data_IF_762680537680
#
_entry.id   IF_762680537680
#
_cell.length_a   1.000
_cell.length_b   1.000
_cell.length_c   1.000
_cell.angle_alpha   90.00
_cell.angle_beta   90.00
_cell.angle_gamma   90.00
#
_symmetry.space_group_name_H-M   'P 1'
#
loop_
_entity.id
_entity.type
_entity.pdbx_description
1 polymer ?
#
# COMPACT_ATOMS: atom_id res chain seq x y z
N UNK A 1 -28.10 -12.65 2.71
CA UNK A 1 -27.41 -11.69 2.58
C UNK A 1 -26.26 -11.70 2.27
N UNK A 2 -25.61 -10.79 1.55
CA UNK A 2 -24.83 -10.36 0.48
C UNK A 2 -23.48 -10.05 1.03
N UNK A 3 -22.41 -10.24 0.81
CA UNK A 3 -21.05 -9.45 1.14
C UNK A 3 -20.11 -8.67 0.18
N UNK A 4 -19.74 -7.38 0.32
CA UNK A 4 -19.48 -6.66 -0.50
C UNK A 4 -17.73 -6.43 0.14
N UNK A 5 -16.82 -7.18 -0.64
CA UNK A 5 -15.01 -7.19 -0.65
C UNK A 5 -14.14 -6.64 -1.67
N UNK A 6 -13.58 -5.88 -1.15
CA UNK A 6 -12.16 -5.11 -1.76
C UNK A 6 -11.16 -5.56 -1.12
N UNK A 7 -10.31 -5.91 -2.28
CA UNK A 7 -8.96 -6.27 -1.96
C UNK A 7 -8.06 -5.21 -2.60
N UNK A 8 -7.09 -4.81 -1.62
CA UNK A 8 -6.14 -3.20 -1.65
C UNK A 8 -4.76 -3.45 -2.03
N UNK A 9 -4.50 -3.60 -3.09
CA UNK A 9 -3.03 -4.00 -2.54
C UNK A 9 -2.35 -2.43 -1.81
N UNK A 10 -0.88 -2.85 -1.36
CA UNK A 10 0.03 -2.08 -0.56
C UNK A 10 0.51 -0.46 -1.41
N UNK A 11 0.83 0.27 -0.93
CA UNK A 11 1.24 1.62 -1.20
C UNK A 11 3.39 0.98 -1.47
N UNK A 12 3.52 1.16 -2.29
CA UNK A 12 5.20 1.05 -2.94
C UNK A 12 6.12 1.64 -1.64
N UNK A 13 6.80 0.90 -1.33
CA UNK A 13 8.09 1.31 0.22
C UNK A 13 8.92 0.95 -0.67
N UNK A 14 10.60 1.46 -0.07
CA UNK A 14 11.70 0.74 -0.48
C UNK A 14 11.82 -0.76 0.00
N UNK A 15 11.16 -1.50 0.97
CA UNK A 15 11.48 -2.74 1.59
C UNK A 15 10.66 -3.62 0.36
N UNK A 16 9.49 -2.68 -0.04
CA UNK A 16 8.84 -3.85 -1.08
C UNK A 16 10.09 -4.04 -2.45
N UNK A 17 10.16 -3.08 -2.84
CA UNK A 17 11.35 -3.41 -4.28
C UNK A 17 12.79 -3.87 -3.95
N UNK A 18 12.90 -4.24 -2.26
CA UNK A 18 14.26 -5.23 -2.13
C UNK A 18 13.73 -6.20 -1.40
N UNK A 19 12.27 -6.84 -2.04
CA UNK A 19 11.47 -7.99 -1.32
C UNK A 19 12.07 -8.31 0.28
N UNK A 20 12.24 -7.00 0.94
CA UNK A 20 12.21 -7.27 2.13
C UNK A 20 10.87 -6.97 3.02
N UNK A 21 10.83 -7.85 3.73
CA UNK A 21 9.49 -7.91 4.72
C UNK A 21 9.17 -7.66 5.98
N UNK A 22 8.08 -6.63 6.18
CA UNK A 22 8.23 -6.48 7.41
C UNK A 22 9.07 -5.42 8.14
N UNK A 23 9.78 -4.78 7.10
CA UNK A 23 10.91 -3.98 7.60
C UNK A 23 10.55 -2.66 8.44
N UNK A 24 9.21 -2.07 8.13
CA UNK A 24 9.01 -0.71 8.83
C UNK A 24 8.86 0.13 8.26
N UNK A 25 9.42 0.68 7.34
CA UNK A 25 9.60 1.51 6.03
C UNK A 25 8.26 2.24 5.73
N UNK A 26 8.69 3.60 5.85
CA UNK A 26 7.47 4.32 5.22
C UNK A 26 7.36 4.07 3.93
N UNK A 27 5.77 4.43 3.37
CA UNK A 27 5.71 4.59 2.12
C UNK A 27 5.64 5.52 1.18
N UNK A 28 6.01 5.24 -0.02
CA UNK A 28 6.81 6.31 -0.61
C UNK A 28 6.12 7.49 -1.22
N UNK A 29 6.59 8.64 -1.65
CA UNK A 29 5.75 9.83 -1.65
C UNK A 29 4.46 9.62 -2.61
N UNK A 30 4.76 8.83 -4.00
CA UNK A 30 4.17 8.93 -4.80
C UNK A 30 2.81 7.43 -4.41
N UNK A 31 3.20 6.71 -3.35
CA UNK A 31 2.20 5.62 -3.12
C UNK A 31 1.52 6.63 -1.89
N UNK A 32 1.74 7.38 -1.19
CA UNK A 32 0.62 7.86 -0.35
C UNK A 32 -0.08 9.34 -0.93
N UNK A 33 0.32 10.19 -1.96
CA UNK A 33 -0.63 10.62 -3.25
C UNK A 33 -1.53 9.76 -3.35
N UNK A 34 -0.96 8.51 -4.18
CA UNK A 34 -2.44 7.84 -4.78
C UNK A 34 -3.77 7.53 -3.72
N UNK A 35 -3.10 6.97 -2.70
CA UNK A 35 -3.34 6.98 -1.24
C UNK A 35 -4.72 7.94 -0.89
N UNK A 36 -4.39 8.96 -0.37
CA UNK A 36 -4.79 10.46 -0.12
C UNK A 36 -6.21 10.40 -1.52
N UNK A 37 -5.99 10.23 -2.64
CA UNK A 37 -6.71 10.74 -3.76
C UNK A 37 -7.75 9.66 -3.95
N UNK A 38 -7.35 8.59 -3.32
CA UNK A 38 -8.50 7.29 -3.29
C UNK A 38 -9.04 7.05 -1.82
N UNK A 39 -9.18 8.04 -1.18
CA UNK A 39 -10.21 8.12 -0.01
C UNK A 39 -11.14 9.05 0.07
#
# INVERSE_FOLDING_TARGET
MTSRVTLISPATSPSLRRARFDDGDSIDAGGAARARAAA
#
